data_IF_466748800963
#
_entry.id   IF_466748800963
#
_cell.length_a   1.000
_cell.length_b   1.000
_cell.length_c   1.000
_cell.angle_alpha   90.00
_cell.angle_beta   90.00
_cell.angle_gamma   90.00
#
_symmetry.space_group_name_H-M   'P 1'
#
loop_
_entity.id
_entity.type
_entity.pdbx_description
1 polymer ?
#
# COMPACT_ATOMS: atom_id res chain seq x y z
N UNK A 1 -0.98 62.27 -42.27
CA UNK A 1 0.13 63.09 -41.33
C UNK A 1 -0.44 61.73 -40.21
N UNK A 2 0.83 61.83 -39.70
CA UNK A 2 1.36 60.68 -38.83
C UNK A 2 0.88 61.16 -37.42
N UNK A 3 0.32 60.44 -36.39
CA UNK A 3 0.44 59.49 -35.55
C UNK A 3 -0.47 59.45 -34.33
N UNK A 4 -0.11 58.10 -33.39
CA UNK A 4 -0.38 58.39 -32.18
C UNK A 4 0.81 57.34 -31.86
N UNK A 5 1.26 58.05 -30.68
CA UNK A 5 2.50 57.22 -29.90
C UNK A 5 1.21 56.99 -28.47
N UNK A 6 1.51 56.30 -27.94
CA UNK A 6 2.08 55.64 -26.89
C UNK A 6 1.12 56.08 -25.56
N UNK A 7 0.40 55.17 -24.76
CA UNK A 7 0.31 54.76 -23.69
C UNK A 7 -0.49 53.62 -23.20
N UNK A 8 0.03 52.43 -22.47
CA UNK A 8 -0.02 51.70 -21.24
C UNK A 8 -1.20 50.56 -21.23
N UNK A 9 -1.38 49.58 -21.09
CA UNK A 9 -0.59 48.61 -19.89
C UNK A 9 -2.55 48.33 -19.93
N UNK A 10 -3.09 47.13 -19.89
CA UNK A 10 -4.31 46.35 -19.61
C UNK A 10 -3.31 45.23 -19.35
N UNK A 11 -3.41 44.63 -17.71
CA UNK A 11 -2.84 43.52 -17.53
C UNK A 11 -3.89 43.10 -17.29
N UNK A 12 -4.33 41.67 -17.08
CA UNK A 12 -5.38 40.53 -16.91
C UNK A 12 -6.16 40.21 -17.21
N UNK A 13 -6.80 39.03 -17.55
CA UNK A 13 -7.77 38.44 -17.90
C UNK A 13 -8.05 36.95 -17.83
N UNK A 14 -8.28 36.18 -17.32
CA UNK A 14 -8.42 34.77 -17.27
C UNK A 14 -7.74 33.61 -17.64
N UNK A 15 -6.53 33.15 -16.44
CA UNK A 15 -5.95 32.28 -15.96
C UNK A 15 -7.05 31.78 -15.06
N UNK A 16 -8.11 31.14 -15.65
CA UNK A 16 -9.49 30.62 -15.24
C UNK A 16 -9.74 29.44 -15.16
N UNK A 17 -9.08 28.34 -15.24
CA UNK A 17 -8.78 26.80 -15.16
C UNK A 17 -8.31 26.46 -13.35
N UNK A 18 -8.24 27.04 -12.69
CA UNK A 18 -8.37 26.21 -10.90
C UNK A 18 -8.73 25.02 -11.27
N UNK A 19 -7.50 24.70 -11.33
CA UNK A 19 -7.26 22.42 -11.24
C UNK A 19 -8.70 22.43 -9.88
N UNK A 20 -8.87 21.59 -10.51
CA UNK A 20 -9.86 20.85 -9.50
C UNK A 20 -8.85 19.55 -9.31
N UNK A 21 -8.29 20.01 -7.81
CA UNK A 21 -7.70 18.53 -7.33
C UNK A 21 -8.59 17.99 -6.95
N UNK A 22 -8.91 17.41 -7.04
CA UNK A 22 -9.91 16.66 -6.03
C UNK A 22 -9.02 15.89 -4.76
N UNK A 23 -9.69 16.63 -3.36
CA UNK A 23 -8.57 15.57 -2.40
C UNK A 23 -9.38 14.23 -2.64
N UNK A 24 -7.54 14.17 -2.62
CA UNK A 24 -8.18 12.35 -2.70
C UNK A 24 -8.40 11.69 -0.80
N UNK A 25 -9.76 11.82 -0.73
CA UNK A 25 -10.06 11.33 0.70
C UNK A 25 -9.26 10.30 1.05
N UNK A 26 -8.65 10.35 1.73
CA UNK A 26 -7.58 9.36 2.65
C UNK A 26 -8.42 8.41 3.43
N UNK A 27 -9.28 7.30 2.85
CA UNK A 27 -10.22 6.80 3.74
C UNK A 27 -9.78 6.38 4.80
N UNK A 28 -9.67 6.52 6.04
CA UNK A 28 -9.39 5.59 6.97
C UNK A 28 -9.65 4.21 6.98
N UNK A 29 -8.52 3.12 6.39
CA UNK A 29 -9.03 1.56 6.53
C UNK A 29 -9.61 1.19 8.37
N UNK A 30 -10.80 0.65 8.07
CA UNK A 30 -11.01 0.20 9.47
C UNK A 30 -10.02 -0.83 9.68
N UNK A 31 -9.31 -0.93 11.08
CA UNK A 31 -8.85 -2.24 11.35
C UNK A 31 -9.42 -3.39 11.33
N UNK A 32 -9.18 -4.45 10.97
CA UNK A 32 -9.66 -5.49 10.87
C UNK A 32 -9.53 -6.66 11.71
N UNK A 33 -10.96 -7.38 12.29
CA UNK A 33 -11.00 -8.11 13.20
C UNK A 33 -10.10 -9.19 14.03
N UNK A 34 -9.46 -9.58 12.93
CA UNK A 34 -8.09 -10.78 13.03
C UNK A 34 -6.91 -9.94 13.38
N UNK A 35 -6.87 -8.64 13.45
CA UNK A 35 -5.35 -7.59 13.87
C UNK A 35 -5.60 -7.85 15.68
N UNK A 36 -4.55 -8.95 16.03
CA UNK A 36 -4.93 -8.85 17.77
C UNK A 36 -4.44 -7.82 18.71
N UNK A 37 -4.16 -6.14 18.06
CA UNK A 37 -3.69 -5.68 19.02
C UNK A 37 -5.18 -4.11 18.95
N UNK A 38 -5.12 -3.59 20.18
CA UNK A 38 -5.66 -2.02 20.01
C UNK A 38 -5.15 -1.20 18.40
N UNK A 39 -6.29 -0.20 18.06
CA UNK A 39 -5.45 0.75 17.13
C UNK A 39 -4.71 1.69 17.06
N UNK A 40 -4.38 2.27 18.37
CA UNK A 40 -3.27 3.11 18.79
C UNK A 40 -1.80 2.44 18.71
N UNK A 41 -1.95 0.74 18.25
CA UNK A 41 -0.71 -0.25 18.17
C UNK A 41 -0.55 -0.41 16.92
N UNK A 42 -1.40 0.24 16.05
CA UNK A 42 -1.31 -0.44 15.06
C UNK A 42 -0.90 -0.07 13.70
N UNK A 43 -0.01 -0.28 13.17
CA UNK A 43 0.57 0.15 11.96
C UNK A 43 0.12 -0.66 10.61
N UNK A 44 0.00 0.21 9.63
CA UNK A 44 -0.59 -0.65 7.94
C UNK A 44 0.22 -0.20 6.95
N UNK A 45 0.66 -1.08 6.25
CA UNK A 45 0.98 -0.53 4.76
C UNK A 45 0.75 -1.06 3.77
N UNK A 46 0.50 -1.02 2.62
CA UNK A 46 -0.14 -1.50 1.31
C UNK A 46 0.54 -0.91 -0.11
N UNK A 47 0.71 -1.99 -1.18
CA UNK A 47 1.64 -1.63 -1.90
C UNK A 47 1.95 -2.86 -2.92
N UNK A 48 2.11 -2.65 -4.17
CA UNK A 48 3.11 -3.50 -5.04
C UNK A 48 4.32 -4.51 -4.31
N UNK A 49 4.46 -6.10 -4.62
CA UNK A 49 5.42 -6.69 -3.85
C UNK A 49 6.52 -6.81 -4.77
N UNK A 50 7.70 -6.66 -4.18
CA UNK A 50 9.12 -6.74 -4.74
C UNK A 50 9.97 -8.03 -4.17
N UNK A 51 11.01 -8.21 -4.77
CA UNK A 51 12.03 -9.11 -4.17
C UNK A 51 11.09 -10.09 -3.02
N UNK A 52 10.63 -10.81 -3.74
CA UNK A 52 9.09 -12.21 -2.75
C UNK A 52 10.38 -13.12 -2.86
N UNK A 53 10.04 -13.78 -1.30
CA UNK A 53 10.50 -15.07 -1.16
C UNK A 53 10.01 -15.75 -0.14
N UNK A 54 9.35 -16.95 -0.30
CA UNK A 54 9.30 -18.29 0.43
C UNK A 54 9.41 -19.20 0.67
N UNK A 55 10.02 -19.81 2.12
CA UNK A 55 10.00 -20.93 2.06
C UNK A 55 9.33 -21.83 3.11
N UNK A 56 9.49 -22.64 3.60
CA UNK A 56 8.43 -23.67 4.74
C UNK A 56 8.72 -22.67 6.19
N UNK A 57 10.20 -21.89 6.15
CA UNK A 57 10.31 -21.26 7.64
C UNK A 57 10.50 -19.38 7.64
N UNK A 58 10.38 -19.59 6.39
CA UNK A 58 10.72 -17.56 6.21
C UNK A 58 9.84 -17.37 5.32
N UNK A 59 8.99 -16.09 5.50
CA UNK A 59 8.72 -15.30 4.27
C UNK A 59 9.52 -14.02 3.85
N UNK A 60 9.62 -13.27 3.06
CA UNK A 60 10.69 -11.97 2.81
C UNK A 60 10.25 -11.42 1.84
N UNK A 61 9.73 -9.97 1.68
CA UNK A 61 9.44 -9.26 0.49
C UNK A 61 10.09 -7.88 0.71
N UNK A 62 9.66 -6.92 -0.35
CA UNK A 62 9.50 -5.86 -0.54
C UNK A 62 7.87 -4.97 -0.73
N UNK A 63 7.76 -3.72 -0.50
CA UNK A 63 6.29 -3.07 -1.23
C UNK A 63 7.06 -1.77 -1.28
N UNK A 64 6.65 -1.55 -2.39
CA UNK A 64 6.30 -0.29 -3.06
C UNK A 64 4.93 0.25 -2.74
N UNK A 65 4.84 1.17 -1.49
CA UNK A 65 3.36 1.52 -1.13
C UNK A 65 3.25 2.41 -1.57
N UNK A 66 1.74 3.00 -2.01
CA UNK A 66 0.59 3.41 -2.53
C UNK A 66 1.21 4.79 -1.98
N UNK A 67 1.80 5.38 -1.09
CA UNK A 67 2.14 6.86 -0.66
C UNK A 67 3.47 6.90 -1.29
N UNK A 68 4.07 5.87 -2.01
CA UNK A 68 5.68 6.07 -2.75
C UNK A 68 6.80 5.83 -1.40
N UNK A 69 6.82 4.59 -0.18
CA UNK A 69 8.02 4.31 0.20
C UNK A 69 8.22 3.28 -0.15
N UNK A 70 9.35 2.31 0.40
CA UNK A 70 10.01 1.37 -0.22
C UNK A 70 9.74 0.68 1.34
N UNK A 71 8.92 -0.22 1.72
CA UNK A 71 8.95 -1.21 2.88
C UNK A 71 9.58 -2.27 2.60
N UNK A 72 10.32 -3.26 3.54
CA UNK A 72 10.72 -4.24 4.09
C UNK A 72 10.18 -5.16 5.03
N UNK A 73 9.55 -6.78 3.98
CA UNK A 73 9.16 -7.30 5.53
C UNK A 73 10.03 -8.83 5.21
N UNK A 74 10.33 -9.11 6.37
CA UNK A 74 11.64 -10.44 7.16
C UNK A 74 11.33 -11.06 7.97
N UNK A 75 10.46 -12.45 7.61
CA UNK A 75 10.29 -12.74 9.18
C UNK A 75 9.61 -14.74 9.11
N UNK A 76 9.59 -15.56 9.98
CA UNK A 76 9.13 -16.68 10.20
C UNK A 76 8.14 -16.58 9.55
N UNK A 77 8.09 -17.79 8.57
CA UNK A 77 6.82 -18.05 8.09
C UNK A 77 5.77 -18.94 9.11
N UNK A 78 4.84 -17.93 9.12
CA UNK A 78 3.52 -18.68 9.67
C UNK A 78 2.05 -18.66 9.16
N UNK A 79 1.66 -19.63 8.67
CA UNK A 79 -0.26 -19.85 7.61
C UNK A 79 -1.13 -19.39 8.63
N UNK A 80 -0.90 -19.18 9.97
CA UNK A 80 -2.18 -18.62 10.49
C UNK A 80 -1.83 -16.50 10.00
N UNK A 81 -0.92 -15.91 10.01
CA UNK A 81 -0.65 -15.14 9.96
C UNK A 81 -1.17 -14.33 8.27
N UNK A 82 -1.37 -15.39 7.47
CA UNK A 82 -1.56 -15.16 6.10
C UNK A 82 -3.20 -14.84 6.36
N UNK A 83 -3.82 -13.90 5.36
CA UNK A 83 -4.85 -13.49 5.13
C UNK A 83 -4.63 -13.38 2.98
N UNK A 84 -6.15 -13.74 2.71
CA UNK A 84 -6.20 -13.27 1.30
C UNK A 84 -7.67 -12.72 1.26
N UNK A 85 -7.89 -11.16 0.78
CA UNK A 85 -8.58 -10.45 0.64
C UNK A 85 -9.52 -10.20 2.22
N UNK A 86 -8.88 -10.19 3.18
CA UNK A 86 -9.29 -9.74 4.55
C UNK A 86 -9.63 -11.26 4.44
N UNK A 87 -9.51 -12.48 4.20
CA UNK A 87 -10.51 -13.88 4.56
C UNK A 87 -8.85 -14.64 5.24
N UNK A 88 -9.62 -16.23 5.42
CA UNK A 88 -8.32 -16.80 6.31
C UNK A 88 -7.62 -17.69 4.67
N UNK A 89 -6.70 -17.56 4.90
CA UNK A 89 -5.59 -18.37 3.94
C UNK A 89 -5.31 -19.82 4.61
N UNK A 90 -5.59 -20.34 2.92
CA UNK A 90 -5.41 -21.91 3.27
C UNK A 90 -3.84 -22.20 1.97
N UNK A 91 -3.24 -23.40 2.78
CA UNK A 91 -1.85 -23.61 1.46
C UNK A 91 -2.43 -23.90 -0.12
N UNK A 92 -3.49 -24.37 -0.04
CA UNK A 92 -3.80 -23.89 -1.76
C UNK A 92 -4.02 -22.93 -1.87
N UNK A 93 -4.26 -21.81 -1.53
CA UNK A 93 -4.27 -20.56 -1.96
C UNK A 93 -3.49 -20.00 -2.47
N UNK A 94 -1.63 -20.20 -2.03
CA UNK A 94 -0.47 -20.22 -2.85
C UNK A 94 -0.83 -20.16 -4.18
N UNK A 95 -1.35 -21.10 -4.87
CA UNK A 95 -1.29 -21.53 -6.04
C UNK A 95 -2.27 -20.16 -7.12
N UNK A 96 -3.00 -19.05 -6.02
CA UNK A 96 -3.43 -17.84 -6.41
C UNK A 96 -2.77 -17.02 -6.84
N UNK A 97 -2.01 -17.17 -6.15
CA UNK A 97 -0.40 -15.63 -5.79
C UNK A 97 0.57 -15.99 -6.44
N UNK A 98 1.11 -17.41 -6.76
CA UNK A 98 2.24 -17.64 -7.27
C UNK A 98 2.25 -18.52 -8.56
N UNK A 99 2.85 -18.32 -9.15
CA UNK A 99 2.73 -18.89 -10.69
C UNK A 99 3.22 -20.14 -10.56
N UNK A 100 4.50 -20.77 -9.64
CA UNK A 100 5.28 -21.66 -9.31
C UNK A 100 5.87 -21.42 -7.67
N UNK A 101 5.98 -22.52 -6.80
CA UNK A 101 6.10 -22.24 -5.45
C UNK A 101 6.89 -21.34 -4.98
N UNK A 102 7.40 -20.59 -4.26
CA UNK A 102 8.41 -19.17 -4.29
C UNK A 102 8.22 -17.93 -4.98
N UNK A 103 7.68 -18.28 -6.24
CA UNK A 103 7.63 -17.90 -7.62
C UNK A 103 6.41 -16.72 -7.55
N UNK A 104 5.72 -15.61 -7.18
CA UNK A 104 5.27 -14.63 -7.07
C UNK A 104 4.10 -14.12 -8.53
N UNK A 105 3.33 -14.01 -8.84
CA UNK A 105 2.48 -13.25 -9.99
C UNK A 105 3.12 -11.80 -10.03
N UNK A 106 2.97 -11.47 -11.38
CA UNK A 106 3.21 -10.08 -11.54
C UNK A 106 2.10 -9.07 -10.91
N UNK A 107 2.39 -8.20 -9.84
CA UNK A 107 1.65 -7.01 -9.46
C UNK A 107 1.07 -7.60 -8.67
N UNK A 108 1.53 -8.69 -7.98
CA UNK A 108 0.48 -8.83 -6.57
C UNK A 108 1.29 -7.94 -5.87
N UNK A 109 -0.26 -7.09 -5.38
CA UNK A 109 -0.71 -6.40 -4.03
C UNK A 109 -0.49 -7.02 -2.44
N UNK A 110 -0.37 -6.44 -1.28
CA UNK A 110 -0.36 -6.51 -0.28
C UNK A 110 -0.38 -5.69 0.77
N UNK A 111 -1.18 -6.29 2.09
CA UNK A 111 -1.50 -5.11 3.46
C UNK A 111 -0.82 -5.62 4.15
N UNK A 112 -0.08 -5.45 4.99
CA UNK A 112 1.02 -5.53 6.43
C UNK A 112 0.20 -4.74 7.19
N UNK A 113 -0.44 -5.94 7.83
CA UNK A 113 -0.14 -4.71 9.72
C UNK A 113 0.38 -5.56 10.33
N UNK A 114 1.19 -4.41 11.32
CA UNK A 114 2.37 -4.49 12.30
C UNK A 114 1.61 -4.35 13.51
N UNK A 115 1.56 -4.86 14.69
CA UNK A 115 1.42 -4.90 15.64
C UNK A 115 2.14 -4.80 17.07
N UNK A 116 1.95 -3.67 17.83
CA UNK A 116 2.90 -3.87 18.77
C UNK A 116 2.36 -3.48 20.08
N UNK A 117 2.28 -5.28 20.93
CA UNK A 117 1.21 -5.61 21.59
C UNK A 117 2.41 -5.05 23.24
N UNK A 118 2.66 -4.25 23.83
CA UNK A 118 3.24 -4.23 24.69
C UNK A 118 4.97 -4.37 24.63
N UNK A 119 5.89 -4.50 23.61
CA UNK A 119 6.82 -4.81 23.10
C UNK A 119 7.04 -5.92 22.23
N UNK A 120 5.55 -6.54 22.24
CA UNK A 120 5.83 -7.95 20.96
C UNK A 120 4.98 -7.70 19.81
N UNK A 121 6.16 -7.55 19.32
CA UNK A 121 5.76 -7.28 17.78
C UNK A 121 5.31 -8.64 16.56
N UNK A 122 4.34 -8.42 16.38
CA UNK A 122 3.11 -9.57 15.58
C UNK A 122 2.93 -8.56 14.16
N UNK A 123 2.78 -9.55 13.18
CA UNK A 123 2.44 -8.97 11.40
C UNK A 123 1.39 -10.00 11.56
N UNK A 124 0.50 -9.47 10.18
CA UNK A 124 -0.83 -9.96 9.43
C UNK A 124 -0.33 -9.82 8.42
N UNK A 125 -0.23 -10.49 7.16
CA UNK A 125 0.10 -10.13 5.92
C UNK A 125 -1.53 -10.74 5.07
N UNK A 126 -2.24 -9.71 4.35
CA UNK A 126 -3.12 -10.03 4.01
C UNK A 126 -2.70 -9.66 2.13
N UNK A 127 -2.70 -10.69 1.10
CA UNK A 127 -2.62 -10.67 0.26
C UNK A 127 -3.38 -10.19 -0.58
N UNK A 128 -3.67 -9.32 -1.46
CA UNK A 128 -4.48 -8.58 -2.59
C UNK A 128 -4.63 -9.06 -3.94
N UNK A 129 -5.38 -9.59 -3.77
CA UNK A 129 -5.73 -10.34 -5.34
C UNK A 129 -6.71 -9.51 -6.00
#
# INVERSE_FOLDING_TARGET
MTNPMLKQGLWCLAMGLCLWMSPALAERLRAPDFVPCERNQLTSWQGEVFNYHRSETQIAFGIRTVDGTLERLDIAYRLEQMRLNGGLFTLPDWKRLELSPGVLRPSVRVRVWRCDNAGAISFMIDWLE
#
